data_IF_710053197520
#
_entry.id   IF_710053197520
#
_cell.length_a   1.000
_cell.length_b   1.000
_cell.length_c   1.000
_cell.angle_alpha   90.00
_cell.angle_beta   90.00
_cell.angle_gamma   90.00
#
_symmetry.space_group_name_H-M   'P 1'
#
loop_
_entity.id
_entity.type
_entity.pdbx_description
1 polymer ?
#
# COMPACT_ATOMS: atom_id res chain seq x y z
N UNK A 1 2.61 16.43 4.83
CA UNK A 1 3.43 15.34 5.68
C UNK A 1 4.68 15.42 4.57
N UNK A 2 5.90 14.97 4.99
CA UNK A 2 6.85 14.25 4.02
C UNK A 2 6.69 12.91 3.12
N UNK A 3 7.75 13.07 2.04
CA UNK A 3 7.42 11.87 1.49
C UNK A 3 8.38 10.75 1.79
N UNK A 4 8.02 9.73 2.00
CA UNK A 4 8.50 8.53 3.03
C UNK A 4 8.34 7.25 2.03
N UNK A 5 9.98 7.03 1.09
CA UNK A 5 9.75 6.10 0.30
C UNK A 5 9.51 4.44 1.02
N UNK A 6 10.40 4.81 1.74
CA UNK A 6 9.68 3.20 2.87
C UNK A 6 7.98 2.96 2.87
N UNK A 7 7.13 3.49 3.49
CA UNK A 7 6.20 3.83 3.35
C UNK A 7 5.68 3.39 2.01
N UNK A 8 5.69 4.11 1.04
CA UNK A 8 5.63 4.02 -0.98
C UNK A 8 6.14 2.46 -0.62
N UNK A 9 7.37 2.35 -0.46
CA UNK A 9 7.12 0.51 -1.43
C UNK A 9 6.52 -0.47 -0.32
N UNK A 10 6.43 -0.09 0.76
CA UNK A 10 5.54 -0.66 1.65
C UNK A 10 4.24 -1.27 1.05
N UNK A 11 3.77 -0.09 0.72
CA UNK A 11 2.04 -0.01 0.40
C UNK A 11 2.32 -0.53 -0.81
N UNK A 12 2.91 -0.42 -2.07
CA UNK A 12 3.15 -1.14 -3.13
C UNK A 12 3.58 -2.58 -2.88
N UNK A 13 4.37 -3.05 -2.35
CA UNK A 13 4.11 -4.35 -1.91
C UNK A 13 3.17 -5.39 -1.00
N UNK A 14 2.35 -4.26 -0.60
CA UNK A 14 1.03 -5.25 -0.36
C UNK A 14 -0.07 -5.06 -1.18
N UNK A 15 0.07 -4.49 -2.20
CA UNK A 15 -0.90 -4.63 -3.13
C UNK A 15 -0.34 -5.80 -3.93
N UNK A 16 1.13 -5.91 -3.95
CA UNK A 16 1.58 -7.07 -5.20
C UNK A 16 1.26 -8.12 -4.33
N UNK A 17 1.59 -8.34 -2.96
CA UNK A 17 1.37 -9.61 -2.08
C UNK A 17 -0.03 -10.24 -2.19
N UNK A 18 -0.72 -9.56 -2.20
CA UNK A 18 -2.37 -9.68 -1.82
C UNK A 18 -3.26 -9.44 -2.95
N UNK A 19 -2.89 -8.54 -3.64
CA UNK A 19 -3.84 -8.64 -5.04
C UNK A 19 -3.82 -10.02 -5.90
N UNK A 20 -4.39 -11.08 -5.28
CA UNK A 20 -4.32 -12.55 -6.16
C UNK A 20 -5.28 -12.78 -7.32
N UNK A 21 -6.02 -11.06 -7.41
CA UNK A 21 -6.98 -11.61 -8.65
C UNK A 21 -6.56 -10.47 -10.03
N UNK A 22 -6.15 -9.82 -9.60
CA UNK A 22 -5.39 -8.25 -10.53
C UNK A 22 -6.85 -7.49 -10.01
N UNK A 23 -6.95 -7.34 -9.06
CA UNK A 23 -7.83 -6.11 -8.75
C UNK A 23 -8.27 -5.27 -8.00
N UNK A 24 -6.75 -4.97 -7.97
CA UNK A 24 -5.66 -4.62 -6.82
C UNK A 24 -6.90 -4.40 -4.87
N UNK A 25 -6.62 -4.05 -3.64
CA UNK A 25 -6.37 -4.17 -2.97
C UNK A 25 -7.57 -2.59 -2.45
N UNK A 26 -8.19 -2.65 -1.60
CA UNK A 26 -8.99 -1.86 -1.09
C UNK A 26 -8.17 -0.62 0.33
N UNK A 27 -8.57 0.82 -0.22
CA UNK A 27 -7.81 1.79 1.01
C UNK A 27 -7.66 1.18 2.43
N UNK A 28 -9.25 0.68 2.24
CA UNK A 28 -9.17 0.03 3.93
C UNK A 28 -8.09 -1.60 4.63
N UNK A 29 -8.22 -2.05 3.55
CA UNK A 29 -7.46 -3.40 3.27
C UNK A 29 -6.27 -2.62 3.39
N UNK A 30 -5.59 -1.89 2.77
CA UNK A 30 -4.12 -1.32 2.58
C UNK A 30 -4.00 -0.47 4.09
N UNK A 31 -4.51 0.14 4.58
CA UNK A 31 -4.55 0.16 5.97
C UNK A 31 -4.01 -0.20 6.96
N UNK A 32 -5.02 -1.51 7.05
CA UNK A 32 -5.18 -2.86 8.25
C UNK A 32 -3.91 -3.13 7.89
N UNK A 33 -3.39 -3.57 6.42
CA UNK A 33 -1.78 -4.14 6.54
C UNK A 33 -0.80 -3.09 6.74
N UNK A 34 -0.96 -1.95 6.65
CA UNK A 34 0.13 -1.03 7.29
C UNK A 34 0.38 -1.07 8.65
N UNK A 35 -1.03 -0.59 9.26
CA UNK A 35 -1.34 -0.81 10.70
C UNK A 35 -0.59 -2.08 11.56
N UNK A 36 -0.71 -3.15 11.16
CA UNK A 36 -0.11 -4.16 11.32
C UNK A 36 1.70 -4.66 10.69
N UNK A 37 2.15 -3.69 10.29
CA UNK A 37 3.50 -3.99 9.46
C UNK A 37 4.87 -3.37 10.27
N UNK A 38 5.52 -3.64 10.87
CA UNK A 38 6.31 -3.16 12.09
C UNK A 38 6.50 -1.58 11.49
N UNK A 39 6.68 -0.95 10.00
CA UNK A 39 7.10 0.40 10.32
C UNK A 39 5.84 1.28 10.82
N UNK A 40 4.52 0.77 10.96
CA UNK A 40 3.77 1.50 11.75
C UNK A 40 3.90 2.29 13.00
N UNK A 41 5.35 1.53 13.85
CA UNK A 41 5.56 1.77 14.91
C UNK A 41 6.23 3.31 14.95
N UNK A 42 6.36 3.55 14.03
CA UNK A 42 6.98 4.97 13.52
C UNK A 42 5.91 5.67 13.36
N UNK A 43 4.72 5.40 13.29
CA UNK A 43 3.41 6.60 13.24
C UNK A 43 2.56 6.56 14.50
N UNK A 44 1.95 7.09 14.69
CA UNK A 44 0.78 7.44 16.14
C UNK A 44 -0.19 7.10 14.92
N UNK A 45 -1.12 6.06 15.91
CA UNK A 45 -2.28 5.00 15.35
C UNK A 45 -3.34 6.30 14.91
N UNK A 46 -3.78 7.72 15.33
CA UNK A 46 -4.56 8.56 15.32
C UNK A 46 -4.25 9.08 14.27
N UNK A 47 -2.59 9.04 13.46
CA UNK A 47 -2.26 9.87 11.76
C UNK A 47 -1.91 8.31 10.94
N UNK A 48 -2.53 7.16 11.24
CA UNK A 48 -2.64 6.17 10.07
C UNK A 48 -2.64 6.39 8.66
N UNK A 49 -3.98 6.91 8.86
CA UNK A 49 -4.91 7.09 7.89
C UNK A 49 -4.57 8.31 7.15
N UNK A 50 -3.73 9.81 7.71
CA UNK A 50 -3.35 10.46 6.91
C UNK A 50 -1.99 10.18 6.54
N UNK A 51 -1.49 9.10 7.05
CA UNK A 51 -0.38 8.37 6.40
C UNK A 51 -0.32 8.06 4.75
N UNK A 52 -1.40 6.96 5.14
CA UNK A 52 -1.93 5.71 3.90
C UNK A 52 -2.37 6.96 2.76
N UNK A 53 -3.09 7.65 2.97
CA UNK A 53 -4.03 8.61 2.19
C UNK A 53 -3.12 9.14 1.39
N UNK A 54 -1.96 10.09 2.65
CA UNK A 54 -1.19 10.80 1.83
C UNK A 54 -0.17 10.20 0.78
N UNK A 55 0.56 8.98 0.87
CA UNK A 55 1.38 8.07 0.52
C UNK A 55 0.84 7.48 -0.56
N UNK A 56 -0.76 6.80 -0.65
CA UNK A 56 -1.52 6.67 -2.26
C UNK A 56 -1.64 7.52 -2.90
N UNK A 57 -2.36 8.62 -2.52
CA UNK A 57 -2.21 10.26 -3.49
C UNK A 57 -1.09 10.16 -4.43
N UNK A 58 0.45 9.84 -3.88
CA UNK A 58 1.55 10.22 -4.44
C UNK A 58 2.08 9.28 -5.11
N UNK A 59 1.67 7.62 -4.74
CA UNK A 59 1.94 7.46 -5.56
C UNK A 59 0.46 6.89 -7.10
N UNK A 60 -0.27 7.02 -6.46
CA UNK A 60 -1.41 7.37 -7.63
C UNK A 60 -0.75 8.68 -8.59
N UNK A 61 -0.61 9.96 -8.38
CA UNK A 61 -0.15 11.09 -8.86
C UNK A 61 1.22 10.38 -10.00
N UNK A 62 1.98 9.80 -9.26
CA UNK A 62 3.14 9.48 -9.94
C UNK A 62 2.66 8.54 -11.32
N UNK A 63 2.07 7.87 -11.06
CA UNK A 63 1.08 6.68 -12.27
C UNK A 63 2.01 5.01 -11.82
N UNK A 64 2.02 5.30 -10.26
CA UNK A 64 2.55 4.19 -9.27
C UNK A 64 1.41 3.16 -9.10
N UNK A 65 0.14 3.40 -8.92
CA UNK A 65 -1.08 2.75 -9.02
C UNK A 65 -2.05 3.57 -9.85
N UNK A 66 -2.51 2.48 -10.52
CA UNK A 66 -4.34 3.04 -11.02
C UNK A 66 -5.68 2.72 -9.67
N UNK A 67 -5.93 4.11 -9.29
CA UNK A 67 -7.36 4.31 -8.23
C UNK A 67 -8.54 4.21 -8.58
N UNK A 68 -8.95 3.10 -8.31
CA UNK A 68 -10.83 2.49 -9.16
C UNK A 68 -11.41 2.82 -8.33
N UNK A 69 -12.53 3.86 -8.45
CA UNK A 69 -13.61 4.62 -7.55
C UNK A 69 -14.86 3.91 -7.47
N UNK A 70 -15.31 3.00 -6.51
CA UNK A 70 -16.26 2.42 -6.34
C UNK A 70 -17.43 3.07 -6.85
N UNK A 71 -18.39 2.95 -7.65
CA UNK A 71 -19.58 3.54 -8.36
C UNK A 71 -20.48 4.64 -7.37
N UNK A 72 -20.36 3.69 -5.95
CA UNK A 72 -21.40 4.68 -4.83
C UNK A 72 -20.65 5.51 -4.42
N UNK A 73 -19.40 6.31 -4.41
CA UNK A 73 -18.35 7.03 -4.12
C UNK A 73 -18.04 7.35 -2.58
N UNK A 74 -18.49 6.16 -1.38
CA UNK A 74 -18.10 5.68 -0.25
C UNK A 74 -16.66 5.94 -0.43
N UNK A 75 -16.25 6.56 0.58
CA UNK A 75 -14.60 6.95 1.22
C UNK A 75 -14.50 5.86 1.47
N UNK A 76 -13.35 4.67 1.44
CA UNK A 76 -12.78 3.75 1.89
C UNK A 76 -13.40 2.36 1.00
N UNK A 77 -14.11 2.79 -0.12
CA UNK A 77 -14.51 1.56 -1.00
C UNK A 77 -13.72 1.41 -2.26
N UNK A 78 -12.76 2.14 -2.42
CA UNK A 78 -11.70 2.63 -3.24
C UNK A 78 -10.98 1.50 -3.33
N UNK A 79 -10.61 1.15 -4.49
CA UNK A 79 -9.26 -0.04 -4.74
C UNK A 79 -8.42 0.77 -5.18
N UNK A 80 -6.80 0.07 -4.99
CA UNK A 80 -5.70 0.63 -5.81
C UNK A 80 -4.53 -0.47 -6.56
N UNK A 81 -4.47 -0.33 -7.85
CA UNK A 81 -3.80 -1.81 -8.27
C UNK A 81 -2.46 -1.11 -8.86
N UNK A 82 -1.42 -1.72 -8.91
CA UNK A 82 -0.14 -1.62 -9.92
C UNK A 82 -0.47 -1.72 -11.35
N UNK A 83 -0.02 -0.43 -11.49
CA UNK A 83 0.73 -0.46 -12.44
C UNK A 83 2.01 -0.95 -12.71
N UNK A 84 2.16 -1.21 -14.52
CA UNK A 84 3.37 -1.92 -14.98
C UNK A 84 4.39 -0.66 -14.29
N UNK A 85 4.56 0.62 -14.01
CA UNK A 85 5.66 1.37 -13.48
C UNK A 85 5.74 1.72 -11.83
N UNK A 86 4.38 0.73 -11.34
CA UNK A 86 4.67 0.40 -10.05
C UNK A 86 4.85 -0.48 -9.48
N UNK A 87 4.92 -2.00 -10.49
CA UNK A 87 6.07 -3.27 -10.46
C UNK A 87 7.00 -2.76 -10.59
N UNK A 88 7.91 -2.26 -12.03
CA UNK A 88 9.27 -2.03 -11.72
C UNK A 88 9.93 -0.86 -10.72
N UNK A 89 9.01 0.26 -10.34
CA UNK A 89 9.14 0.75 -8.95
C UNK A 89 9.54 -0.09 -7.78
N UNK A 90 8.99 -0.88 -7.23
CA UNK A 90 8.99 -1.99 -6.76
C UNK A 90 9.92 -2.76 -6.31
N UNK A 91 10.14 -3.24 -7.39
CA UNK A 91 10.94 -4.28 -7.63
C UNK A 91 12.27 -3.99 -7.91
N UNK A 92 12.55 -1.95 -8.45
CA UNK A 92 13.97 -1.68 -7.79
C UNK A 92 13.88 -1.16 -6.60
N UNK A 93 13.55 -1.28 -5.89
CA UNK A 93 13.14 -0.61 -4.44
C UNK A 93 13.25 -1.90 -3.40
N UNK A 94 12.26 -2.41 -3.40
CA UNK A 94 12.31 -3.61 -2.71
C UNK A 94 13.25 -3.89 -2.07
N UNK A 95 13.57 -4.46 -0.61
CA UNK A 95 14.93 -4.80 0.45
C UNK A 95 14.88 -5.63 -0.54
N UNK A 96 16.54 -5.97 -0.86
CA UNK A 96 17.26 -6.90 -1.37
C UNK A 96 17.54 -8.50 -0.10
N UNK A 97 16.18 -9.47 -0.04
CA UNK A 97 16.02 -10.26 1.21
C UNK A 97 14.79 -10.79 0.88
N UNK A 98 14.87 -12.41 1.08
CA UNK A 98 14.07 -13.41 0.67
C UNK A 98 12.58 -13.09 0.81
N UNK A 99 11.69 -12.94 -0.10
CA UNK A 99 10.16 -12.43 -0.27
C UNK A 99 9.53 -12.94 0.92
N UNK A 100 9.94 -13.53 2.03
CA UNK A 100 9.44 -14.16 2.76
C UNK A 100 9.92 -14.64 4.34
N UNK A 101 9.04 -13.60 4.84
CA UNK A 101 9.21 -13.83 6.77
C UNK A 101 8.80 -12.67 7.27
N UNK A 102 7.56 -12.01 7.01
CA UNK A 102 6.87 -11.73 7.74
C UNK A 102 5.34 -12.68 8.10
N UNK A 103 5.90 -13.76 9.37
CA UNK A 103 4.73 -14.90 9.73
C UNK A 103 3.83 -14.09 9.97
N UNK A 104 2.69 -14.71 8.73
CA UNK A 104 1.32 -14.43 9.27
C UNK A 104 1.28 -15.14 10.57
N UNK A 105 1.10 -14.99 11.51
CA UNK A 105 0.63 -15.43 12.99
C UNK A 105 -1.09 -15.63 12.59
N UNK A 106 -1.28 -16.73 12.26
CA UNK A 106 -2.63 -17.29 12.18
C UNK A 106 -2.82 -17.57 13.37
N UNK A 107 -3.80 -16.87 14.56
CA UNK A 107 -4.19 -17.27 15.69
C UNK A 107 -5.03 -18.61 15.74
#
# INVERSE_FOLDING_TARGET
MKRNIEFAVRLLGFIERNDHEGIGLYREELRQLFENDPISEEVPEDQTWVVVDYHLRLLETAGFVAREADIDGKIGEDNFELTWAGHEYFENNAPSGPVGDLKVRFL
#
